data_IF_944828336502
#
_entry.id   IF_944828336502
#
_cell.length_a   1.000
_cell.length_b   1.000
_cell.length_c   1.000
_cell.angle_alpha   90.00
_cell.angle_beta   90.00
_cell.angle_gamma   90.00
#
_symmetry.space_group_name_H-M   'P 1'
#
loop_
_entity.id
_entity.type
_entity.pdbx_description
1 polymer ?
#
# COMPACT_ATOMS: atom_id res chain seq x y z
N UNK A 1 42.86 -13.45 -7.21
CA UNK A 1 42.89 -12.25 -6.65
C UNK A 1 41.61 -11.32 -6.66
N UNK A 2 41.37 -10.91 -5.18
CA UNK A 2 40.27 -10.86 -4.94
C UNK A 2 38.92 -10.34 -5.53
N UNK A 3 37.87 -10.48 -5.98
CA UNK A 3 36.93 -10.45 -7.01
C UNK A 3 36.23 -8.93 -6.60
N UNK A 4 36.52 -8.72 -7.28
CA UNK A 4 35.67 -7.43 -7.61
C UNK A 4 34.04 -7.32 -7.15
N UNK A 5 34.22 -6.37 -6.48
CA UNK A 5 32.90 -6.47 -4.86
C UNK A 5 32.72 -4.82 -6.18
N UNK A 6 31.43 -5.67 -7.20
CA UNK A 6 30.27 -4.64 -8.08
C UNK A 6 29.78 -4.68 -6.85
N UNK A 7 29.60 -2.98 -6.78
CA UNK A 7 28.87 -2.35 -5.57
C UNK A 7 27.83 -3.04 -5.73
N UNK A 8 27.14 -2.84 -3.75
CA UNK A 8 26.21 -3.86 -2.79
C UNK A 8 24.95 -2.73 -3.21
N UNK A 9 24.07 -2.85 -4.49
CA UNK A 9 22.85 -2.50 -4.85
C UNK A 9 22.02 -2.37 -4.09
N UNK A 10 20.93 -1.40 -3.61
CA UNK A 10 19.85 -1.44 -2.89
C UNK A 10 19.40 -2.77 -3.61
N UNK A 11 18.63 -3.67 -2.21
CA UNK A 11 17.64 -4.90 -3.26
C UNK A 11 15.87 -3.63 -3.32
N UNK A 12 15.55 -4.34 -4.65
CA UNK A 12 14.40 -3.71 -4.59
C UNK A 12 13.26 -4.39 -3.94
N UNK A 13 12.33 -4.12 -3.15
CA UNK A 13 11.11 -4.91 -2.63
C UNK A 13 9.95 -4.35 -3.21
N UNK A 14 9.08 -5.00 -2.79
CA UNK A 14 7.88 -4.92 -4.11
C UNK A 14 6.27 -4.71 -2.68
N UNK A 15 6.95 -4.32 -1.60
CA UNK A 15 5.93 -4.09 -0.17
C UNK A 15 6.44 -2.91 0.75
N UNK A 16 6.02 -1.89 1.43
CA UNK A 16 6.40 -1.03 2.47
C UNK A 16 6.75 -2.13 3.86
N UNK A 17 7.73 -1.94 4.32
CA UNK A 17 7.73 -2.70 5.28
C UNK A 17 6.87 -1.51 6.76
N UNK A 18 6.28 -2.60 7.52
CA UNK A 18 5.43 -2.15 8.73
C UNK A 18 5.82 -1.48 10.09
N UNK A 19 7.31 -1.26 9.77
CA UNK A 19 8.23 -0.33 10.96
C UNK A 19 8.86 0.73 10.35
N UNK A 20 8.43 1.26 9.06
CA UNK A 20 8.70 2.19 8.39
C UNK A 20 7.72 3.54 8.91
N UNK A 21 7.84 5.07 9.29
CA UNK A 21 7.30 5.62 10.09
C UNK A 21 6.64 6.29 8.18
N UNK A 22 5.09 6.52 8.52
CA UNK A 22 4.27 6.86 7.64
C UNK A 22 3.61 8.20 8.17
N UNK A 23 3.05 9.28 6.99
CA UNK A 23 2.71 10.04 7.45
C UNK A 23 1.18 9.88 7.94
N UNK A 24 0.65 8.46 7.58
CA UNK A 24 -0.74 8.40 8.37
C UNK A 24 -0.58 7.76 9.60
N UNK A 25 0.60 7.23 10.17
CA UNK A 25 0.82 6.29 11.30
C UNK A 25 1.40 7.85 12.29
N UNK A 26 1.92 9.00 11.49
CA UNK A 26 2.22 10.31 12.06
C UNK A 26 1.19 10.93 12.76
N UNK A 27 0.16 11.06 11.48
CA UNK A 27 -1.22 12.21 12.05
C UNK A 27 -1.55 11.17 13.13
N UNK A 28 -2.11 9.76 12.89
CA UNK A 28 -3.11 9.34 13.72
C UNK A 28 -2.19 9.37 15.18
N UNK A 29 -0.63 9.46 15.41
CA UNK A 29 -0.05 9.50 16.83
C UNK A 29 -0.44 10.90 17.07
N UNK A 30 -0.49 11.62 16.57
CA UNK A 30 -0.84 13.26 16.66
C UNK A 30 -2.85 13.63 16.95
N UNK A 31 -3.69 12.24 16.79
CA UNK A 31 -4.67 12.43 17.29
C UNK A 31 -5.85 12.89 16.22
N UNK A 32 -5.39 12.65 14.82
CA UNK A 32 -6.07 12.95 13.48
C UNK A 32 -6.76 11.27 13.66
N UNK A 33 -8.00 11.95 12.65
CA UNK A 33 -8.61 10.83 12.11
C UNK A 33 -7.92 10.80 10.48
N UNK A 34 -7.81 9.55 9.82
CA UNK A 34 -7.05 9.11 9.01
C UNK A 34 -7.86 8.04 8.29
N UNK A 35 -7.96 8.41 6.80
CA UNK A 35 -8.46 7.78 6.04
C UNK A 35 -7.93 7.49 4.51
N UNK A 36 -7.63 6.52 3.61
CA UNK A 36 -7.14 5.92 2.49
C UNK A 36 -8.40 6.06 1.46
N UNK A 37 -7.95 5.98 0.47
CA UNK A 37 -9.09 6.26 -0.61
C UNK A 37 -8.02 5.81 -2.17
N UNK A 38 -8.16 4.80 -2.81
CA UNK A 38 -7.66 4.53 -3.86
C UNK A 38 -6.39 3.47 -4.11
N UNK A 39 -5.32 3.96 -4.99
CA UNK A 39 -4.48 2.64 -5.43
C UNK A 39 -3.34 2.70 -4.13
N UNK A 40 -2.88 2.18 -3.89
CA UNK A 40 -1.99 1.40 -3.17
C UNK A 40 -0.39 1.02 -3.34
N UNK A 41 -0.60 0.28 -3.79
CA UNK A 41 1.02 0.36 -4.63
C UNK A 41 1.91 -0.19 -3.61
N UNK A 42 1.72 -0.43 -2.30
CA UNK A 42 2.93 -0.99 -2.00
C UNK A 42 2.88 -2.26 -1.18
N UNK A 43 2.36 -3.17 -1.81
CA UNK A 43 1.97 -4.72 -1.21
C UNK A 43 0.66 -5.11 -0.80
N UNK A 44 0.86 -6.15 -1.77
CA UNK A 44 -0.36 -6.76 -2.17
C UNK A 44 -1.13 -8.21 -0.66
N UNK A 45 -0.35 -8.07 0.36
CA UNK A 45 -0.35 -9.03 1.40
C UNK A 45 -0.82 -8.05 2.87
N UNK A 46 -1.87 -8.92 3.24
CA UNK A 46 -2.49 -7.86 4.34
C UNK A 46 -1.69 -7.13 5.14
N UNK A 47 -0.26 -7.39 5.58
CA UNK A 47 0.45 -7.18 6.62
C UNK A 47 0.99 -5.94 5.77
N UNK A 48 0.90 -5.61 4.67
CA UNK A 48 1.58 -4.37 3.90
C UNK A 48 0.21 -3.52 3.73
N UNK A 49 -0.85 -3.86 3.61
CA UNK A 49 -2.31 -2.94 3.57
C UNK A 49 -2.38 -1.81 4.09
N UNK A 50 -3.09 -0.66 3.63
CA UNK A 50 -3.05 0.82 4.34
C UNK A 50 -3.23 0.75 5.20
N UNK A 51 -3.91 0.12 6.45
CA UNK A 51 -4.20 0.02 7.66
C UNK A 51 -2.99 -0.04 8.55
N UNK A 52 -2.13 -1.73 8.14
CA UNK A 52 -0.80 -1.36 8.67
C UNK A 52 0.33 0.04 8.42
N UNK A 53 0.21 0.54 8.33
CA UNK A 53 0.55 2.23 7.91
C UNK A 53 -0.19 3.43 8.19
N UNK A 54 -0.96 3.23 9.80
CA UNK A 54 -1.95 4.25 10.21
C UNK A 54 -2.88 5.13 9.63
N UNK A 55 -3.97 3.93 9.00
CA UNK A 55 -5.25 4.93 8.26
C UNK A 55 -6.32 4.06 9.00
N UNK A 56 -6.90 4.41 9.56
CA UNK A 56 -8.19 3.74 10.57
C UNK A 56 -9.11 3.75 9.38
N UNK A 57 -9.69 4.16 8.15
CA UNK A 57 -10.75 3.95 7.47
C UNK A 57 -10.04 3.52 5.69
N UNK A 58 -10.16 2.57 5.15
CA UNK A 58 -9.83 2.33 4.18
C UNK A 58 -10.27 1.73 2.83
N UNK A 59 -10.66 2.58 1.30
CA UNK A 59 -11.73 2.54 0.42
C UNK A 59 -10.61 1.86 -0.76
N UNK A 60 -10.58 1.02 -1.18
CA UNK A 60 -9.57 0.63 -2.51
C UNK A 60 -7.93 0.28 -1.51
N UNK A 61 -7.18 -0.12 -2.46
CA UNK A 61 -5.64 0.14 -2.25
C UNK A 61 -5.37 -1.46 -1.67
N UNK A 62 -6.28 -2.51 -1.40
CA UNK A 62 -5.66 -3.76 -1.04
C UNK A 62 -5.73 -4.34 -2.03
N UNK A 63 -6.30 -5.78 -2.16
CA UNK A 63 -6.04 -6.64 -3.09
C UNK A 63 -5.64 -6.28 -4.67
N UNK A 64 -6.71 -5.13 -4.88
CA UNK A 64 -7.01 -4.58 -6.20
C UNK A 64 -5.94 -3.61 -6.27
N UNK A 65 -4.74 -3.64 -7.02
CA UNK A 65 -3.37 -2.75 -7.01
C UNK A 65 -3.80 -1.82 -8.19
N UNK A 66 -5.62 -1.54 -8.77
CA UNK A 66 -4.90 -0.27 -9.89
C UNK A 66 -6.67 -0.50 -10.34
N UNK A 67 -7.03 0.07 -11.28
CA UNK A 67 -8.44 0.40 -12.23
C UNK A 67 -8.32 -0.94 -12.89
N UNK A 68 -9.85 -1.09 -13.22
CA UNK A 68 -10.55 -2.10 -13.76
C UNK A 68 -9.81 -3.01 -14.75
N UNK A 69 -9.05 -2.13 -15.65
CA UNK A 69 -8.64 -2.72 -17.08
C UNK A 69 -9.44 -2.33 -17.88
N UNK A 70 -9.51 -3.25 -18.87
CA UNK A 70 -10.51 -3.72 -20.08
C UNK A 70 -11.66 -4.37 -19.54
N UNK A 71 -11.66 -4.91 -18.39
CA UNK A 71 -12.53 -5.93 -17.19
C UNK A 71 -14.35 -4.81 -17.37
N UNK A 72 -15.26 -5.29 -17.63
CA UNK A 72 -16.09 -4.64 -17.89
C UNK A 72 -16.73 -4.71 -16.22
N UNK A 73 -16.63 -6.04 -16.04
CA UNK A 73 -16.75 -6.12 -14.55
C UNK A 73 -16.04 -5.66 -12.82
N UNK A 74 -14.98 -4.95 -13.60
CA UNK A 74 -14.23 -4.49 -12.07
C UNK A 74 -15.21 -2.72 -12.87
N UNK A 75 -14.83 -2.40 -11.81
CA UNK A 75 -14.78 -0.90 -11.54
C UNK A 75 -13.92 0.42 -11.08
N UNK A 76 -13.75 1.60 -11.74
CA UNK A 76 -12.87 2.46 -11.13
C UNK A 76 -12.57 2.73 -9.93
N UNK A 77 -13.93 3.46 -9.08
CA UNK A 77 -14.33 4.02 -8.36
C UNK A 77 -15.45 2.86 -7.64
N UNK A 78 -16.15 2.73 -6.26
CA UNK A 78 -17.33 2.61 -6.07
C UNK A 78 -18.35 2.69 -6.58
N UNK A 79 -19.78 2.43 -6.43
CA UNK A 79 -20.15 1.26 -5.15
C UNK A 79 -20.09 -0.42 -6.00
N UNK A 80 -19.01 -0.57 -4.47
CA UNK A 80 -18.89 -2.31 -4.60
C UNK A 80 -20.11 -3.07 -4.01
N UNK A 81 -20.58 -3.85 -4.42
CA UNK A 81 -22.05 -4.55 -3.83
C UNK A 81 -20.46 -5.22 -2.95
N UNK A 82 -21.88 -5.53 -1.80
CA UNK A 82 -20.90 -6.38 -0.20
C UNK A 82 -21.60 -7.38 -0.32
N UNK A 83 -22.09 -7.72 -1.00
CA UNK A 83 -22.43 -9.13 -0.80
C UNK A 83 -22.10 -9.96 -1.45
#
# INVERSE_FOLDING_TARGET
GPEEIRGIGPSSLNYLDSTYTTLGKTMKADGYATAFFGKWHLGCKMEHWPESHGFDYVKGGREHPGPPGTNPGRKFYPPWDCD
#
